data_IF_288087725647
#
_entry.id   IF_288087725647
#
_cell.length_a   1.000
_cell.length_b   1.000
_cell.length_c   1.000
_cell.angle_alpha   90.00
_cell.angle_beta   90.00
_cell.angle_gamma   90.00
#
_symmetry.space_group_name_H-M   'P 1'
#
loop_
_entity.id
_entity.type
_entity.pdbx_description
1 polymer ?
#
# COMPACT_ATOMS: atom_id res chain seq x y z
N UNK A 1 16.18 41.86 -10.31
CA UNK A 1 15.13 41.17 -9.21
C UNK A 1 14.73 40.21 -10.73
N UNK A 2 14.98 39.26 -10.57
CA UNK A 2 14.24 37.78 -10.86
C UNK A 2 14.74 36.14 -10.64
N UNK A 3 14.03 36.06 -9.40
CA UNK A 3 15.03 34.43 -8.70
C UNK A 3 14.20 33.81 -9.22
N UNK A 4 14.70 32.99 -9.89
CA UNK A 4 14.31 31.54 -9.81
C UNK A 4 12.94 30.66 -10.29
N UNK A 5 12.74 30.41 -11.21
CA UNK A 5 12.03 29.71 -11.55
C UNK A 5 11.63 28.41 -10.24
N UNK A 6 10.65 28.30 -9.60
CA UNK A 6 10.04 27.45 -8.73
C UNK A 6 10.20 26.61 -9.22
N UNK A 7 10.97 25.84 -9.39
CA UNK A 7 10.80 24.20 -9.58
C UNK A 7 9.51 24.14 -8.26
N UNK A 8 8.83 23.81 -8.28
CA UNK A 8 7.78 22.65 -7.82
C UNK A 8 8.55 21.63 -7.65
N UNK A 9 9.47 20.99 -7.09
CA UNK A 9 9.64 20.30 -6.17
C UNK A 9 8.30 19.81 -5.34
N UNK A 10 8.20 18.79 -6.14
CA UNK A 10 6.78 17.93 -5.64
C UNK A 10 7.25 17.45 -4.15
N UNK A 11 7.22 17.75 -3.23
CA UNK A 11 7.97 17.81 -1.91
C UNK A 11 7.20 15.78 -2.02
N UNK A 12 7.90 14.78 -1.43
CA UNK A 12 8.35 13.89 -1.69
C UNK A 12 7.20 13.11 -0.53
N UNK A 13 6.02 13.02 -0.68
CA UNK A 13 4.42 13.18 0.42
C UNK A 13 5.11 12.39 1.15
N UNK A 14 4.97 12.95 2.16
CA UNK A 14 5.38 12.79 3.67
C UNK A 14 5.16 11.60 4.02
N UNK A 15 3.41 11.49 3.93
CA UNK A 15 2.61 10.69 4.14
C UNK A 15 3.01 9.16 3.34
N UNK A 16 3.01 9.39 1.81
CA UNK A 16 3.14 8.18 1.38
C UNK A 16 4.32 7.40 1.77
N UNK A 17 5.63 7.88 2.47
CA UNK A 17 6.66 7.60 2.41
C UNK A 17 6.53 6.83 3.71
N UNK A 18 5.70 7.24 4.76
CA UNK A 18 5.45 6.65 5.56
C UNK A 18 4.50 5.42 6.13
N UNK A 19 3.87 5.64 5.11
CA UNK A 19 2.64 4.48 4.69
C UNK A 19 3.66 3.00 3.99
N UNK A 20 4.47 3.44 2.94
CA UNK A 20 5.04 2.52 2.51
C UNK A 20 6.38 1.60 3.69
N UNK A 21 6.59 2.53 4.30
CA UNK A 21 7.41 1.92 5.69
C UNK A 21 6.23 0.60 6.47
N UNK A 22 5.41 1.28 6.73
CA UNK A 22 4.22 0.39 7.33
C UNK A 22 4.14 -0.77 6.70
N UNK A 23 3.33 -0.68 5.42
CA UNK A 23 3.47 -1.63 4.82
C UNK A 23 4.27 -2.16 4.29
N UNK A 24 5.46 -2.18 4.34
CA UNK A 24 6.84 -3.04 4.14
C UNK A 24 6.56 -3.52 5.48
N UNK A 25 6.98 -3.24 6.64
CA UNK A 25 7.08 -4.08 8.30
C UNK A 25 5.57 -4.97 8.05
N UNK A 26 4.56 -4.04 7.64
CA UNK A 26 3.79 -5.25 8.03
C UNK A 26 3.49 -6.79 6.79
N UNK A 27 3.89 -6.60 5.57
CA UNK A 27 4.40 -7.51 4.48
C UNK A 27 5.31 -8.38 5.16
N UNK A 28 6.46 -8.22 5.91
CA UNK A 28 7.63 -9.32 6.31
C UNK A 28 7.13 -9.39 7.36
N UNK A 29 6.28 -9.10 8.58
CA UNK A 29 5.95 -9.32 9.40
C UNK A 29 4.91 -10.64 9.21
N UNK A 30 4.12 -10.08 8.16
CA UNK A 30 3.12 -11.35 7.81
C UNK A 30 3.82 -12.77 6.74
N UNK A 31 4.73 -12.26 6.43
CA UNK A 31 5.69 -13.24 5.58
C UNK A 31 6.39 -14.48 6.35
N UNK A 32 7.01 -13.94 7.49
CA UNK A 32 7.76 -14.19 8.19
C UNK A 32 6.80 -15.01 9.36
N UNK A 33 5.31 -14.65 9.76
CA UNK A 33 4.35 -15.56 10.23
C UNK A 33 3.85 -16.53 8.96
N UNK A 34 4.15 -16.55 8.08
CA UNK A 34 3.17 -16.91 7.32
C UNK A 34 1.34 -17.10 7.64
N UNK A 35 1.15 -15.66 7.70
CA UNK A 35 0.34 -15.51 7.63
C UNK A 35 -0.57 -14.57 6.74
N UNK A 36 -2.27 -13.86 6.36
CA UNK A 36 -2.36 -12.91 5.54
C UNK A 36 -2.73 -11.66 6.70
N UNK A 37 -2.60 -10.40 6.09
CA UNK A 37 -2.73 -8.86 7.08
C UNK A 37 -3.76 -8.55 6.10
N UNK A 38 -4.93 -7.67 6.96
CA UNK A 38 -5.70 -6.68 6.65
C UNK A 38 -5.43 -5.16 7.60
N UNK A 39 -4.96 -4.52 6.96
CA UNK A 39 -4.84 -3.07 7.47
C UNK A 39 -6.34 -2.36 7.05
N UNK A 40 -7.32 -2.14 8.34
CA UNK A 40 -8.49 -1.63 8.31
C UNK A 40 -7.77 0.37 8.85
N UNK A 41 -8.58 0.98 7.80
CA UNK A 41 -8.69 2.34 8.01
C UNK A 41 -9.20 2.89 9.21
N UNK A 42 -10.27 2.61 9.71
CA UNK A 42 -10.99 2.62 10.69
C UNK A 42 -10.90 1.16 11.81
N UNK A 43 -11.31 1.63 13.06
CA UNK A 43 -11.28 0.38 14.15
C UNK A 43 -12.32 -0.37 13.66
N UNK A 44 -11.51 -1.38 13.25
CA UNK A 44 -13.08 -2.56 12.90
C UNK A 44 -13.50 -2.89 14.15
N UNK A 45 -15.29 -2.82 13.65
CA UNK A 45 -16.00 -3.60 14.41
C UNK A 45 -15.83 -5.40 14.54
N UNK A 46 -16.27 -5.81 15.51
CA UNK A 46 -15.93 -7.31 15.84
C UNK A 46 -16.57 -7.86 14.06
N UNK A 47 -17.45 -7.98 13.35
CA UNK A 47 -18.38 -7.71 12.64
C UNK A 47 -17.33 -7.95 11.21
N UNK A 48 -16.77 -7.04 11.34
CA UNK A 48 -15.64 -6.37 9.86
C UNK A 48 -15.00 -7.05 10.16
N UNK A 49 -14.34 -7.68 11.12
CA UNK A 49 -12.92 -8.50 11.14
C UNK A 49 -12.57 -9.24 10.08
N UNK A 50 -11.58 -9.37 8.96
CA UNK A 50 -11.28 -10.81 8.49
C UNK A 50 -10.77 -11.81 9.14
N UNK A 51 -11.20 -13.38 9.27
CA UNK A 51 -11.37 -14.15 9.99
C UNK A 51 -10.33 -15.13 8.86
N UNK A 52 -9.24 -15.49 9.28
CA UNK A 52 -7.81 -16.20 9.03
C UNK A 52 -7.01 -14.95 8.38
N UNK A 53 -7.03 -13.99 8.68
CA UNK A 53 -5.68 -12.96 8.26
C UNK A 53 -6.25 -11.61 9.71
N UNK A 54 -4.44 -11.47 9.81
CA UNK A 54 -4.35 -10.63 11.14
C UNK A 54 -4.92 -9.24 11.14
N UNK A 55 -5.51 -8.81 11.53
CA UNK A 55 -6.58 -7.37 11.54
C UNK A 55 -5.56 -6.23 12.16
N UNK A 56 -5.41 -5.18 11.51
CA UNK A 56 -4.48 -4.47 12.30
C UNK A 56 -5.34 -2.71 11.66
N UNK A 57 -4.80 -1.95 12.86
CA UNK A 57 -5.31 -0.51 12.22
C UNK A 57 -4.35 0.17 11.82
N UNK A 58 -4.45 0.39 10.62
CA UNK A 58 -3.68 1.29 9.64
C UNK A 58 -3.36 3.11 10.82
N UNK A 59 -4.23 3.47 11.21
CA UNK A 59 -4.19 4.67 11.90
C UNK A 59 -3.35 4.70 13.30
N UNK A 60 -3.38 3.26 13.63
CA UNK A 60 -2.82 3.33 15.06
C UNK A 60 -0.83 3.02 14.12
N UNK A 61 -0.58 1.94 13.30
CA UNK A 61 0.51 2.15 13.09
C UNK A 61 1.05 3.69 12.37
N UNK A 62 0.29 4.32 12.18
CA UNK A 62 0.60 6.03 11.29
C UNK A 62 0.71 6.66 12.65
N UNK A 63 0.24 6.49 13.81
CA UNK A 63 -0.12 7.15 14.97
C UNK A 63 1.28 7.15 15.62
N UNK A 64 1.89 5.94 15.76
CA UNK A 64 2.93 5.16 16.18
C UNK A 64 4.45 5.89 15.48
N UNK A 65 4.30 6.22 14.03
CA UNK A 65 5.39 6.89 13.06
C UNK A 65 5.61 7.96 13.18
N UNK A 66 4.37 8.89 14.00
CA UNK A 66 4.38 10.27 13.93
C UNK A 66 3.51 10.79 12.67
N UNK A 67 2.48 9.71 11.61
CA UNK A 67 2.28 9.93 10.66
C UNK A 67 0.97 10.81 10.54
N UNK A 68 0.18 11.37 9.69
CA UNK A 68 -1.22 11.76 9.92
C UNK A 68 -2.00 10.26 9.79
N UNK A 69 -3.61 10.65 9.77
CA UNK A 69 -4.70 9.98 9.93
C UNK A 69 -5.06 9.65 8.14
N UNK A 70 -4.79 7.88 7.81
CA UNK A 70 -5.07 7.61 6.54
C UNK A 70 -6.61 7.26 6.55
N UNK A 71 -7.70 8.08 6.33
CA UNK A 71 -8.76 7.23 5.38
C UNK A 71 -8.51 6.57 4.09
N UNK A 72 -9.74 6.37 3.39
CA UNK A 72 -9.78 5.91 2.07
C UNK A 72 -9.45 6.70 0.83
N UNK A 73 -9.82 8.24 0.99
CA UNK A 73 -9.73 8.93 0.16
C UNK A 73 -8.43 9.59 0.06
N UNK A 74 -7.34 9.93 1.24
CA UNK A 74 -6.41 9.64 1.09
C UNK A 74 -5.32 8.44 0.71
N UNK A 75 -5.51 7.51 1.41
CA UNK A 75 -4.97 6.40 0.75
C UNK A 75 -5.51 6.09 -0.51
N UNK A 76 -6.48 6.28 -1.03
CA UNK A 76 -6.40 6.20 -2.83
C UNK A 76 -5.67 6.99 -3.44
N UNK A 77 -5.62 8.55 -3.13
CA UNK A 77 -4.28 9.53 -3.58
C UNK A 77 -3.11 8.93 -3.13
N UNK A 78 -2.70 8.47 -2.31
CA UNK A 78 -1.41 7.73 -2.19
C UNK A 78 -0.87 7.13 -3.00
N UNK A 79 -1.96 6.26 -3.20
CA UNK A 79 -1.99 4.52 -3.96
C UNK A 79 -1.81 5.19 -5.50
N UNK A 80 -2.77 6.11 -6.13
CA UNK A 80 -2.90 6.47 -7.82
C UNK A 80 -1.44 7.38 -7.37
N UNK A 81 -0.95 8.64 -6.76
CA UNK A 81 0.26 8.88 -7.08
C UNK A 81 1.60 8.06 -7.13
N UNK A 82 1.94 7.37 -5.82
CA UNK A 82 3.12 6.51 -5.25
C UNK A 82 2.78 5.07 -6.07
N UNK A 83 3.72 4.76 -7.22
CA UNK A 83 4.03 3.45 -7.52
C UNK A 83 4.51 2.38 -6.33
N UNK A 84 5.38 2.85 -5.48
CA UNK A 84 5.69 1.86 -4.71
C UNK A 84 4.59 1.94 -3.42
N UNK A 85 3.91 2.60 -2.94
CA UNK A 85 2.26 1.72 -2.60
C UNK A 85 1.31 0.69 -3.68
N UNK A 86 1.70 1.00 -4.59
CA UNK A 86 0.73 0.15 -5.85
C UNK A 86 1.62 -1.19 -5.79
N UNK A 87 3.05 -1.22 -5.86
CA UNK A 87 3.81 -2.81 -5.90
C UNK A 87 3.32 -3.48 -4.53
N UNK A 88 3.06 -2.67 -3.25
CA UNK A 88 2.95 -3.71 -2.04
C UNK A 88 1.14 -3.61 -1.48
N UNK A 89 0.40 -3.62 -2.19
CA UNK A 89 -0.78 -3.55 -2.25
C UNK A 89 -1.51 -4.43 -3.20
N UNK A 90 -2.30 -5.81 -2.69
CA UNK A 90 -2.62 -6.45 -3.57
C UNK A 90 -4.80 -6.09 -3.62
N UNK A 91 -5.48 -5.70 -2.70
CA UNK A 91 -6.44 -5.21 -3.13
C UNK A 91 -7.09 -4.17 -1.65
N UNK A 92 -7.85 -3.00 -1.97
CA UNK A 92 -8.47 -1.91 -0.71
C UNK A 92 -9.41 -1.69 -1.14
N UNK A 93 -10.56 -1.51 -0.07
CA UNK A 93 -11.67 -1.35 -0.27
C UNK A 93 -11.78 -0.24 0.50
N UNK A 94 -13.28 0.31 1.21
CA UNK A 94 -12.98 1.91 2.09
C UNK A 94 -13.12 1.14 3.08
N UNK A 95 -13.27 -0.48 3.49
CA UNK A 95 -12.99 -0.43 4.87
C UNK A 95 -11.52 -0.76 5.12
N UNK A 96 -10.35 -0.77 4.30
CA UNK A 96 -8.95 -1.16 4.29
C UNK A 96 -8.41 -1.80 3.06
N UNK A 97 -7.15 -2.11 3.22
CA UNK A 97 -6.16 -2.50 2.60
C UNK A 97 -5.37 -3.53 2.49
N UNK A 98 -5.44 -4.53 1.70
CA UNK A 98 -5.35 -5.82 1.49
C UNK A 98 -3.83 -5.72 1.06
N UNK A 99 -2.39 -6.21 2.20
CA UNK A 99 -1.13 -5.90 1.41
C UNK A 99 -0.55 -7.48 0.51
N UNK A 100 0.65 -7.20 -0.22
CA UNK A 100 0.58 -8.07 -1.08
C UNK A 100 2.27 -9.38 0.17
N UNK A 101 1.20 -9.94 0.66
CA UNK A 101 1.76 -10.66 1.61
C UNK A 101 2.32 -12.27 0.27
N UNK A 102 3.18 -12.84 1.06
CA UNK A 102 3.19 -14.82 0.88
C UNK A 102 2.08 -15.44 0.93
N UNK A 103 1.43 -15.16 1.61
CA UNK A 103 -0.55 -15.78 2.02
C UNK A 103 -1.01 -14.78 1.37
N UNK A 104 -1.86 -15.25 0.49
CA UNK A 104 -3.06 -14.34 0.21
C UNK A 104 -4.35 -14.25 1.04
N UNK A 105 -4.88 -13.26 1.42
CA UNK A 105 -5.94 -13.38 2.87
C UNK A 105 -7.10 -14.15 1.80
N UNK A 106 -7.19 -15.29 2.35
CA UNK A 106 -7.83 -15.89 1.61
C UNK A 106 -9.60 -15.36 1.17
N UNK A 107 -9.85 -15.38 -0.17
CA UNK A 107 -10.70 -14.92 -0.94
C UNK A 107 -12.36 -15.36 -0.31
N UNK A 108 -12.35 -14.54 0.73
CA UNK A 108 -13.53 -14.32 1.16
C UNK A 108 -14.74 -12.64 0.56
N UNK A 109 -15.42 -13.38 -0.43
CA UNK A 109 -16.18 -12.20 -1.25
C UNK A 109 -15.36 -11.67 -2.31
N UNK A 110 -15.80 -11.46 -3.46
CA UNK A 110 -16.13 -10.94 -4.69
C UNK A 110 -14.78 -10.89 -5.21
N UNK A 111 -15.03 -11.50 -7.09
CA UNK A 111 -13.38 -11.03 -7.99
C UNK A 111 -13.17 -9.83 -8.05
N UNK A 112 -11.83 -9.93 -8.78
CA UNK A 112 -11.10 -9.01 -9.08
C UNK A 112 -12.23 -8.09 -10.70
N UNK A 113 -12.40 -6.89 -9.85
CA UNK A 113 -13.06 -5.80 -10.96
C UNK A 113 -11.76 -4.94 -11.55
N UNK A 114 -10.92 -5.32 -12.90
CA UNK A 114 -10.03 -4.28 -13.68
C UNK A 114 -11.62 -3.41 -14.15
N UNK A 115 -11.17 -2.20 -13.56
CA UNK A 115 -11.68 -0.93 -14.26
C UNK A 115 -10.53 0.07 -13.81
N UNK A 116 -9.75 0.46 -14.63
CA UNK A 116 -8.50 1.34 -14.20
C UNK A 116 -7.38 1.72 -14.87
N UNK A 117 -7.53 1.36 -15.88
CA UNK A 117 -6.53 1.69 -17.52
C UNK A 117 -5.34 0.36 -16.98
N UNK A 118 -4.76 -0.33 -17.98
CA UNK A 118 -3.22 -1.05 -18.16
C UNK A 118 -3.15 -2.14 -17.21
N UNK A 119 -4.01 -2.88 -17.47
CA UNK A 119 -3.09 -4.76 -16.89
C UNK A 119 -1.94 -4.97 -17.16
N UNK A 120 -1.23 -4.02 -18.37
CA UNK A 120 -0.16 -3.96 -19.06
C UNK A 120 0.32 -2.77 -19.61
N UNK A 121 1.55 -2.05 -18.98
CA UNK A 121 2.64 -1.73 -20.16
C UNK A 121 3.52 -2.11 -19.59
N UNK A 122 4.02 -3.28 -19.88
CA UNK A 122 5.12 -4.42 -19.42
C UNK A 122 5.08 -4.49 -17.68
N UNK A 123 5.04 -5.65 -17.05
CA UNK A 123 5.79 -6.34 -16.95
C UNK A 123 7.58 -5.32 -16.29
N UNK A 124 7.46 -3.99 -16.95
CA UNK A 124 8.80 -3.00 -17.07
C UNK A 124 10.02 -3.83 -17.57
N UNK A 125 9.75 -4.44 -18.37
CA UNK A 125 10.82 -5.24 -19.46
C UNK A 125 11.93 -5.76 -18.39
N UNK A 126 11.55 -7.29 -18.12
CA UNK A 126 12.41 -8.12 -17.95
C UNK A 126 13.36 -7.75 -16.56
N UNK A 127 14.03 -8.75 -15.87
CA UNK A 127 15.35 -9.44 -15.91
C UNK A 127 16.30 -8.78 -16.51
N UNK A 128 16.79 -7.55 -16.39
CA UNK A 128 17.97 -7.17 -17.29
C UNK A 128 18.73 -5.44 -16.65
N UNK A 129 18.62 -5.21 -15.55
CA UNK A 129 19.90 -4.82 -15.20
C UNK A 129 20.06 -5.65 -13.70
N UNK A 130 20.04 -6.67 -13.83
CA UNK A 130 20.74 -7.39 -12.90
C UNK A 130 22.25 -7.88 -13.33
N UNK A 131 22.92 -7.06 -14.44
CA UNK A 131 24.29 -7.18 -14.63
C UNK A 131 24.30 -6.73 -16.17
N UNK A 132 24.83 -5.40 -16.50
CA UNK A 132 25.20 -5.43 -17.54
C UNK A 132 26.98 -4.97 -17.15
N UNK A 133 28.13 -6.14 -16.61
CA UNK A 133 29.00 -5.98 -16.71
C UNK A 133 29.86 -4.93 -17.58
N UNK A 134 30.22 -4.03 -16.62
CA UNK A 134 32.00 -3.32 -17.35
C UNK A 134 32.77 -2.90 -16.01
#
# INVERSE_FOLDING_TARGET
MRVSDIILEAEPNQSASKLVQILRTVINSADQANQSVYLHFEKPSKEAMRKGSKNLDLNKLMQNVGGEQFDYSTFKAAYDTDARVKTMVSNFNEKGIEPKTAKAVSKGDTPQQDAGGDTVSQMAKSATDLGDKI
#
